data_IF_926080201163
#
_entry.id   IF_926080201163
#
_cell.length_a   1.000
_cell.length_b   1.000
_cell.length_c   1.000
_cell.angle_alpha   90.00
_cell.angle_beta   90.00
_cell.angle_gamma   90.00
#
_symmetry.space_group_name_H-M   'P 1'
#
loop_
_entity.id
_entity.type
_entity.pdbx_description
1 polymer ?
#
# COMPACT_ATOMS: atom_id res chain seq x y z
N UNK A 1 21.42 -9.70 -2.08
CA UNK A 1 20.81 -10.50 -1.31
C UNK A 1 20.17 -9.84 -0.66
N UNK A 2 18.87 -9.31 -0.06
CA UNK A 2 17.60 -8.87 0.00
C UNK A 2 17.63 -9.01 1.05
N UNK A 3 17.62 -8.57 2.21
CA UNK A 3 17.48 -8.46 3.77
C UNK A 3 16.06 -7.62 4.68
N UNK A 4 15.50 -7.64 5.55
CA UNK A 4 14.65 -6.95 5.80
C UNK A 4 14.72 -6.56 7.27
N UNK A 5 14.73 -5.46 7.99
CA UNK A 5 14.98 -5.13 8.92
C UNK A 5 13.93 -5.18 9.98
N UNK A 6 13.29 -5.88 11.35
CA UNK A 6 12.69 -4.96 12.59
C UNK A 6 12.50 -3.74 12.15
N UNK A 7 11.28 -3.03 12.23
CA UNK A 7 11.45 -1.74 12.00
C UNK A 7 10.10 -1.05 12.55
N UNK A 8 10.22 0.15 12.63
CA UNK A 8 9.10 1.11 13.51
C UNK A 8 7.81 1.06 13.02
N UNK A 9 6.68 0.88 13.69
CA UNK A 9 5.72 1.04 13.41
C UNK A 9 4.71 2.10 14.64
N UNK A 10 3.95 2.68 13.57
CA UNK A 10 2.66 3.74 14.67
C UNK A 10 1.52 3.46 14.29
N UNK A 11 0.67 3.10 14.92
CA UNK A 11 -0.99 2.79 14.63
C UNK A 11 -2.38 3.73 15.27
N UNK A 12 -2.22 4.49 14.25
CA UNK A 12 -3.21 5.77 14.18
C UNK A 12 -4.88 4.45 14.32
N UNK A 13 -5.53 5.08 14.90
CA UNK A 13 -7.20 4.87 14.68
C UNK A 13 -8.25 6.08 15.50
N UNK A 14 -9.32 5.72 15.07
CA UNK A 14 -10.70 6.75 14.97
C UNK A 14 -11.38 6.39 16.18
N UNK A 15 -11.61 7.33 16.79
CA UNK A 15 -12.25 7.58 17.65
C UNK A 15 -13.76 8.23 17.20
N UNK A 16 -14.26 7.37 16.97
CA UNK A 16 -15.82 7.42 16.41
C UNK A 16 -16.90 8.54 17.26
N UNK A 17 -16.80 8.38 18.47
CA UNK A 17 -17.70 9.31 19.06
C UNK A 17 -17.24 10.50 19.56
N UNK A 18 -15.80 10.74 19.29
CA UNK A 18 -15.01 12.27 20.01
C UNK A 18 -14.71 12.84 18.03
N UNK A 19 -15.12 11.86 17.25
CA UNK A 19 -14.24 11.86 16.11
C UNK A 19 -13.24 12.58 16.01
N UNK A 20 -12.44 11.70 16.67
CA UNK A 20 -10.94 12.09 16.73
C UNK A 20 -9.61 11.55 16.39
N UNK A 21 -8.40 11.50 15.81
CA UNK A 21 -7.49 10.33 15.79
C UNK A 21 -6.53 10.75 16.22
N UNK A 22 -6.20 9.40 17.16
CA UNK A 22 -5.20 8.67 18.28
C UNK A 22 -4.22 7.88 17.78
N UNK A 23 -2.75 7.93 18.54
CA UNK A 23 -2.30 7.03 18.46
C UNK A 23 -2.65 5.56 19.25
N UNK A 24 -2.75 4.76 19.05
CA UNK A 24 -3.00 3.25 19.83
C UNK A 24 -2.61 2.20 20.21
N UNK A 25 -1.30 2.37 19.14
CA UNK A 25 0.11 1.71 19.67
C UNK A 25 1.32 2.28 18.90
N UNK A 26 2.42 1.78 19.39
CA UNK A 26 3.25 1.88 18.92
C UNK A 26 4.74 1.04 19.19
N UNK A 27 5.26 0.58 18.28
CA UNK A 27 6.62 -0.32 18.26
C UNK A 27 7.63 -0.06 17.64
N UNK A 28 8.68 -0.12 18.34
CA UNK A 28 10.12 -0.08 17.73
C UNK A 28 10.53 -1.20 16.46
N UNK A 29 10.30 -2.38 16.95
CA UNK A 29 10.57 -3.58 16.11
C UNK A 29 9.66 -3.97 16.08
N UNK A 30 8.99 -4.68 14.64
CA UNK A 30 8.00 -5.04 13.78
C UNK A 30 7.87 -5.74 12.42
N UNK A 31 8.10 -6.93 12.30
CA UNK A 31 8.25 -7.40 10.89
C UNK A 31 6.81 -6.95 9.95
N UNK A 32 6.46 -6.92 8.92
CA UNK A 32 5.96 -6.66 8.05
C UNK A 32 4.24 -7.61 8.29
N UNK A 33 4.95 -8.95 8.68
CA UNK A 33 3.80 -10.04 8.88
C UNK A 33 3.11 -10.39 9.94
N UNK A 34 3.98 -9.58 10.84
CA UNK A 34 3.32 -9.27 12.43
C UNK A 34 2.31 -8.10 12.59
N UNK A 35 2.34 -7.64 11.81
CA UNK A 35 1.30 -6.48 11.73
C UNK A 35 -0.08 -6.63 11.64
N UNK A 36 -0.07 -7.76 10.84
CA UNK A 36 -1.40 -8.26 10.32
C UNK A 36 -1.88 -8.77 12.18
N UNK A 37 -1.14 -9.62 12.77
CA UNK A 37 -1.69 -10.45 14.39
C UNK A 37 -1.59 -9.36 15.26
N UNK A 38 -1.02 -8.25 14.93
CA UNK A 38 -1.10 -7.32 16.20
C UNK A 38 -2.89 -6.09 15.75
N UNK A 39 -2.94 -6.36 14.83
CA UNK A 39 -4.12 -5.63 14.38
C UNK A 39 -5.07 -6.29 14.69
N UNK A 40 -6.36 -5.78 15.29
CA UNK A 40 -7.36 -5.84 16.00
C UNK A 40 -8.52 -6.53 14.69
N UNK A 41 -9.14 -8.11 15.08
CA UNK A 41 -10.12 -8.28 13.66
C UNK A 41 -11.32 -7.38 13.49
N UNK A 42 -12.02 -6.89 12.97
CA UNK A 42 -13.18 -6.37 12.22
C UNK A 42 -13.19 -5.47 12.83
N UNK A 43 -12.15 -4.43 12.99
CA UNK A 43 -11.93 -3.09 12.76
C UNK A 43 -10.99 -2.08 11.89
N UNK A 44 -11.78 -0.98 11.15
CA UNK A 44 -10.44 -0.85 10.31
C UNK A 44 -9.75 0.31 11.08
N UNK A 45 -8.23 0.04 10.33
CA UNK A 45 -6.99 0.83 10.94
C UNK A 45 -6.01 1.31 10.12
N UNK A 46 -5.73 2.04 10.71
CA UNK A 46 -4.30 2.80 9.67
C UNK A 46 -2.82 2.39 10.49
N UNK A 47 -1.43 1.93 9.50
CA UNK A 47 -0.73 1.72 10.25
C UNK A 47 0.57 2.47 9.40
N UNK A 48 1.23 3.40 9.96
CA UNK A 48 2.43 3.88 9.78
C UNK A 48 3.61 2.95 9.97
N UNK A 49 4.16 2.51 8.67
CA UNK A 49 5.15 1.54 9.02
C UNK A 49 6.97 1.99 8.15
N UNK A 50 7.71 2.14 9.16
CA UNK A 50 8.86 2.36 8.34
C UNK A 50 9.96 1.38 7.83
N UNK A 51 9.20 0.75 6.56
CA UNK A 51 10.35 -0.41 6.02
C UNK A 51 11.44 -0.31 5.73
N UNK A 52 12.79 -0.63 6.45
CA UNK A 52 13.59 -0.75 6.38
C UNK A 52 14.42 -2.14 6.15
N UNK A 53 14.86 -1.85 4.73
CA UNK A 53 15.47 -2.91 3.34
C UNK A 53 17.02 -3.05 3.26
N UNK A 54 17.27 -3.14 2.54
CA UNK A 54 18.07 -3.30 1.43
C UNK A 54 17.81 -4.56 -0.02
N UNK A 55 18.01 -3.47 -0.58
CA UNK A 55 17.90 -3.26 -2.25
C UNK A 55 18.92 -2.94 -3.21
N UNK A 56 19.26 -4.14 -4.15
CA UNK A 56 20.46 -3.86 -4.95
C UNK A 56 21.80 -3.29 -4.42
N UNK A 57 21.80 -3.96 -2.64
CA UNK A 57 23.12 -3.68 -2.16
C UNK A 57 23.57 -2.57 -1.49
N UNK A 58 22.21 -1.54 -1.37
CA UNK A 58 22.36 -0.41 -0.66
C UNK A 58 20.83 -0.67 0.49
N UNK A 59 21.45 0.17 1.43
CA UNK A 59 20.05 -0.02 2.58
C UNK A 59 19.15 1.18 2.52
N UNK A 60 17.96 1.15 2.34
CA UNK A 60 16.87 1.66 2.13
C UNK A 60 16.17 1.88 3.16
N UNK A 61 15.13 2.88 3.39
CA UNK A 61 14.26 3.53 4.60
C UNK A 61 13.45 4.05 3.56
N UNK A 62 11.72 2.99 3.74
CA UNK A 62 10.86 4.01 2.94
C UNK A 62 9.86 3.86 4.08
N UNK A 63 9.39 4.72 4.31
CA UNK A 63 7.82 5.07 4.85
C UNK A 63 6.57 4.68 3.79
N UNK A 64 6.24 3.61 4.46
CA UNK A 64 4.67 2.76 4.49
C UNK A 64 3.38 2.96 4.63
N UNK A 65 2.10 3.98 4.34
CA UNK A 65 0.92 4.17 5.05
C UNK A 65 -0.05 3.34 4.24
N UNK A 66 -0.13 1.90 5.78
CA UNK A 66 -1.26 1.33 5.18
C UNK A 66 -2.67 1.32 5.82
N UNK A 67 -3.46 1.50 4.99
CA UNK A 67 -5.17 1.09 5.18
C UNK A 67 -5.46 0.12 5.42
N UNK A 68 -6.73 -0.44 6.28
CA UNK A 68 -7.12 -1.97 6.58
C UNK A 68 -8.48 -1.33 6.74
N UNK A 69 -9.21 -2.05 5.50
CA UNK A 69 -10.52 -2.17 6.58
C UNK A 69 -10.98 -4.05 6.30
N UNK A 70 -11.70 -4.52 7.27
CA UNK A 70 -12.03 -5.82 7.14
C UNK A 70 -13.82 -5.51 6.47
N UNK A 71 -13.68 -5.91 5.47
CA UNK A 71 -14.68 -5.52 4.76
C UNK A 71 -16.00 -5.21 5.18
N UNK A 72 -17.11 -6.30 5.19
CA UNK A 72 -18.53 -6.79 5.53
C UNK A 72 -18.29 -6.95 7.42
N UNK A 73 -17.39 -6.94 7.71
CA UNK A 73 -17.48 -7.12 9.54
C UNK A 73 -17.43 -5.32 10.38
N UNK A 74 -17.17 -4.64 9.96
CA UNK A 74 -17.36 -3.37 10.34
C UNK A 74 -18.06 -2.52 9.77
N UNK A 75 -18.88 -1.71 10.99
CA UNK A 75 -20.37 -0.74 10.38
C UNK A 75 -20.22 -0.18 9.44
N UNK A 76 -20.76 0.30 8.49
CA UNK A 76 -20.75 1.19 6.86
C UNK A 76 -20.32 2.56 7.81
N UNK A 77 -20.55 2.96 9.13
CA UNK A 77 -19.98 4.43 9.31
C UNK A 77 -18.64 3.82 9.60
N UNK A 78 -18.14 3.33 10.13
CA UNK A 78 -16.74 3.24 10.25
C UNK A 78 -15.94 3.17 8.95
N UNK A 79 -16.59 2.28 8.14
CA UNK A 79 -15.76 1.98 6.72
C UNK A 79 -15.46 3.39 6.13
N UNK A 80 -16.48 4.14 5.83
CA UNK A 80 -16.63 5.58 5.33
C UNK A 80 -15.78 6.45 6.35
N UNK A 81 -15.46 6.37 7.22
CA UNK A 81 -15.05 7.24 8.21
C UNK A 81 -13.19 7.28 8.40
N UNK A 82 -13.01 5.78 7.91
CA UNK A 82 -11.56 5.43 7.66
C UNK A 82 -11.41 5.56 6.13
N UNK A 83 -12.13 5.75 5.01
CA UNK A 83 -11.84 6.18 4.06
C UNK A 83 -11.82 7.80 3.76
N UNK A 84 -13.00 8.38 4.18
CA UNK A 84 -12.63 9.70 4.35
C UNK A 84 -11.73 10.50 5.23
N UNK A 85 -10.69 10.59 6.47
CA UNK A 85 -10.02 10.66 7.11
C UNK A 85 -8.89 10.19 6.31
N UNK A 86 -8.56 9.12 5.62
CA UNK A 86 -7.47 8.73 5.00
C UNK A 86 -6.28 10.09 4.69
N UNK A 87 -6.82 11.08 3.60
CA UNK A 87 -6.53 11.60 2.77
C UNK A 87 -6.15 13.10 4.08
N UNK A 88 -6.75 13.44 4.56
CA UNK A 88 -6.12 14.50 5.92
C UNK A 88 -5.13 14.24 6.94
N UNK A 89 -5.19 12.59 7.08
CA UNK A 89 -4.13 12.03 7.93
C UNK A 89 -2.76 12.09 7.43
N UNK A 90 -2.44 11.71 5.93
CA UNK A 90 -1.75 11.83 5.64
C UNK A 90 -1.10 13.12 4.47
N UNK A 91 -1.75 14.47 4.89
CA UNK A 91 -1.78 15.58 4.73
C UNK A 91 -1.21 16.37 6.06
N UNK A 92 -1.71 15.81 6.98
CA UNK A 92 -1.08 16.28 8.51
C UNK A 92 0.19 15.90 8.59
N UNK A 93 0.59 14.32 8.34
CA UNK A 93 1.78 13.84 9.08
C UNK A 93 3.01 14.45 7.69
N UNK A 94 2.69 14.92 6.33
CA UNK A 94 3.66 15.33 6.04
C UNK A 94 3.66 17.00 5.64
N UNK A 95 2.67 18.13 6.19
CA UNK A 95 2.65 18.86 6.69
C UNK A 95 3.19 19.49 7.85
N UNK A 96 2.55 19.00 8.84
CA UNK A 96 3.02 19.48 10.30
C UNK A 96 4.56 18.39 10.74
N UNK A 97 4.89 17.02 10.08
CA UNK A 97 5.44 16.17 10.87
C UNK A 97 6.43 16.07 9.56
N UNK A 98 6.61 16.52 8.70
CA UNK A 98 7.44 16.33 7.20
C UNK A 98 7.77 14.80 7.12
N UNK A 99 7.42 13.98 7.31
CA UNK A 99 6.61 12.54 6.94
C UNK A 99 6.51 11.97 5.00
N UNK A 100 8.03 11.59 5.24
CA UNK A 100 7.17 11.47 3.51
C UNK A 100 6.95 10.37 3.31
N UNK A 101 5.62 9.81 3.11
CA UNK A 101 5.02 8.68 2.94
C UNK A 101 5.40 8.30 1.01
N UNK A 102 6.07 7.29 0.87
CA UNK A 102 6.79 6.57 -0.08
C UNK A 102 5.65 5.74 -0.98
N UNK A 103 4.83 5.21 -0.06
CA UNK A 103 3.53 4.56 -0.87
C UNK A 103 2.22 4.10 0.51
N UNK A 104 1.60 4.50 -0.18
CA UNK A 104 -0.08 3.87 0.61
C UNK A 104 -0.74 3.18 0.06
N UNK A 105 -0.85 2.01 0.58
CA UNK A 105 -1.31 0.71 0.34
C UNK A 105 -2.63 0.67 0.92
N UNK A 106 -3.52 -0.16 0.59
CA UNK A 106 -4.96 -0.81 1.23
C UNK A 106 -5.14 -2.20 0.89
N UNK A 107 -5.11 -2.67 1.93
CA UNK A 107 -4.93 -4.27 2.02
C UNK A 107 -6.55 -4.95 2.77
N UNK A 108 -7.23 -5.82 1.98
CA UNK A 108 -7.85 -6.68 2.83
C UNK A 108 -7.65 -7.89 3.43
N UNK A 109 -6.36 -8.13 3.10
CA UNK A 109 -5.96 -9.35 4.12
C UNK A 109 -4.65 -9.21 4.72
N UNK A 110 -4.22 -9.28 5.89
CA UNK A 110 -2.71 -9.33 5.93
C UNK A 110 -1.69 -9.68 5.61
N UNK A 111 -2.01 -11.34 5.30
CA UNK A 111 -1.57 -12.28 4.80
C UNK A 111 -0.75 -11.72 3.08
N UNK A 112 -1.98 -10.78 2.64
CA UNK A 112 -0.53 -10.54 1.61
C UNK A 112 0.48 -9.11 1.85
N UNK A 113 0.52 -8.91 3.08
CA UNK A 113 1.66 -8.14 3.77
C UNK A 113 2.49 -8.88 3.96
N UNK A 114 3.57 -9.12 2.82
CA UNK A 114 4.91 -9.62 3.30
C UNK A 114 6.39 -8.99 2.87
N UNK A 115 7.29 -9.34 3.62
CA UNK A 115 8.36 -8.57 3.18
C UNK A 115 8.58 -8.13 1.81
N UNK A 116 8.45 -9.59 1.23
CA UNK A 116 8.50 -9.88 -0.82
C UNK A 116 7.81 -8.69 -1.03
N UNK A 117 6.62 -8.68 -0.62
CA UNK A 117 5.48 -7.60 -1.51
C UNK A 117 5.63 -6.08 -1.06
N UNK A 118 5.78 -5.81 -0.04
CA UNK A 118 6.35 -4.70 -0.07
C UNK A 118 7.44 -4.35 -0.86
N UNK A 119 8.91 -5.03 -0.91
CA UNK A 119 10.22 -4.83 -1.71
C UNK A 119 9.43 -4.82 -3.18
N UNK A 120 8.68 -5.91 -3.61
CA UNK A 120 8.19 -5.51 -5.26
C UNK A 120 7.35 -4.48 -4.94
N UNK A 121 6.80 -3.83 -4.64
CA UNK A 121 5.93 -2.70 -4.21
C UNK A 121 6.90 -1.76 -4.37
N UNK A 122 7.67 -1.26 -3.66
CA UNK A 122 8.75 -0.10 -3.19
C UNK A 122 9.50 -0.39 -4.80
N UNK A 123 9.68 -1.23 -5.81
CA UNK A 123 11.21 -1.42 -6.35
C UNK A 123 10.33 -2.07 -7.26
N UNK A 124 9.40 -1.54 -8.47
CA UNK A 124 8.63 -2.20 -9.30
C UNK A 124 10.06 -2.34 -10.24
N UNK A 125 9.87 -4.02 -10.77
CA UNK A 125 10.81 -4.37 -11.85
C UNK A 125 10.42 -3.95 -13.48
N UNK A 126 11.19 -2.84 -14.08
CA UNK A 126 11.01 -2.74 -15.76
C UNK A 126 9.70 -4.01 -16.15
N UNK A 127 8.55 -3.75 -16.47
CA UNK A 127 7.87 -4.53 -17.56
C UNK A 127 8.47 -4.99 -18.48
N UNK A 128 9.29 -5.73 -18.36
CA UNK A 128 9.34 -6.15 -20.27
C UNK A 128 8.37 -5.54 -21.18
N UNK A 129 8.71 -4.63 -22.20
CA UNK A 129 7.50 -4.06 -23.05
C UNK A 129 6.77 -5.43 -23.69
N UNK A 130 6.02 -5.60 -23.95
CA UNK A 130 5.49 -6.70 -24.55
C UNK A 130 5.90 -6.82 -25.81
N UNK A 131 6.05 -8.64 -25.69
CA UNK A 131 7.12 -8.33 -27.63
C UNK A 131 5.55 -8.36 -28.49
N UNK A 132 5.32 -7.44 -28.83
CA UNK A 132 4.62 -7.23 -30.45
C UNK A 132 4.53 -8.31 -31.16
N UNK A 133 3.71 -9.29 -31.20
CA UNK A 133 3.57 -10.14 -31.73
C UNK A 133 3.13 -9.56 -33.49
N UNK A 134 4.40 -9.51 -34.64
CA UNK A 134 3.92 -9.13 -35.90
C UNK A 134 2.53 -9.66 -36.42
N UNK A 135 1.58 -8.64 -36.77
CA UNK A 135 0.46 -9.26 -37.27
C UNK A 135 0.86 -10.08 -38.49
N UNK A 136 -0.17 -11.45 -38.69
CA UNK A 136 0.23 -12.00 -39.79
C UNK A 136 -0.01 -11.14 -41.61
N UNK A 137 0.89 -11.90 -42.67
CA UNK A 137 0.49 -10.71 -43.59
C UNK A 137 -0.71 -11.50 -43.86
N UNK A 138 -2.02 -10.22 -44.36
CA UNK A 138 -3.00 -10.94 -44.62
C UNK A 138 -3.30 -11.56 -45.87
N UNK A 139 -3.90 -11.93 -46.23
CA UNK A 139 -4.68 -12.50 -47.42
C UNK A 139 -4.21 -12.24 -48.72
N UNK A 140 -3.76 -12.64 -49.88
CA UNK A 140 -3.40 -11.94 -51.28
C UNK A 140 -4.61 -11.89 -51.33
N UNK A 141 -4.42 -10.40 -52.27
CA UNK A 141 -6.02 -9.62 -52.63
C UNK A 141 -6.96 -8.85 -52.01
N UNK A 142 -6.19 -8.74 -50.82
CA UNK A 142 -6.90 -7.83 -50.33
C UNK A 142 -6.65 -6.05 -50.83
N UNK A 143 -8.35 -5.42 -51.11
CA UNK A 143 -8.07 -3.84 -51.62
C UNK A 143 -7.94 -3.36 -50.84
N UNK A 144 -7.34 -1.78 -51.56
CA UNK A 144 -7.18 -0.55 -50.63
C UNK A 144 -7.73 -0.34 -49.27
N UNK A 145 -7.35 -0.13 -48.17
CA UNK A 145 -8.07 0.11 -47.20
C UNK A 145 -8.88 1.52 -46.74
N UNK A 146 -10.37 0.98 -47.14
CA UNK A 146 -11.23 2.35 -47.09
C UNK A 146 -11.51 2.53 -45.54
N UNK A 147 -11.23 4.37 -45.54
CA UNK A 147 -11.20 5.09 -44.53
C UNK A 147 -12.51 5.24 -45.37
N UNK A 148 -13.81 4.93 -44.05
CA UNK A 148 -14.85 5.26 -44.09
C UNK A 148 -15.10 6.70 -42.25
N UNK A 149 -15.66 7.76 -43.31
CA UNK A 149 -15.46 9.20 -42.70
C UNK A 149 -16.68 8.73 -41.78
#
# INVERSE_FOLDING_TARGET
>A
MNYCYDSPLIWPQIDIPKEEIFVSESKSSVKPEEIGSLTPANTGSYHLYRFVHAFEGAECSSVVFLHTIPGYQSPIKERMLYSSCKGNLIDSLTRHYGIEIQRKLEIEDFKELTSVFLIDTLHPKEVETPLSFSRPKGPAGRGPRRLIR
#
